data_IF_836447205452
#
_entry.id   IF_836447205452
#
_cell.length_a   1.000
_cell.length_b   1.000
_cell.length_c   1.000
_cell.angle_alpha   90.00
_cell.angle_beta   90.00
_cell.angle_gamma   90.00
#
_symmetry.space_group_name_H-M   'P 1'
#
loop_
_entity.id
_entity.type
_entity.pdbx_description
1 polymer ?
#
# COMPACT_ATOMS: atom_id res chain seq x y z
N UNK A 1 -20.07 -7.61 -24.73
CA UNK A 1 -19.38 -7.45 -23.51
C UNK A 1 -18.33 -7.52 -23.56
N UNK A 2 -17.08 -8.41 -23.42
CA UNK A 2 -16.09 -8.23 -24.46
C UNK A 2 -15.21 -6.83 -24.31
N UNK A 3 -15.60 -5.78 -25.61
CA UNK A 3 -15.46 -4.80 -25.43
C UNK A 3 -15.39 -3.59 -24.13
N UNK A 4 -16.38 -3.83 -23.37
CA UNK A 4 -15.92 -3.11 -22.02
C UNK A 4 -15.57 -3.58 -21.04
N UNK A 5 -15.26 -4.60 -20.71
CA UNK A 5 -14.04 -5.26 -19.51
C UNK A 5 -12.70 -4.91 -19.97
N UNK A 6 -12.54 -5.00 -21.27
CA UNK A 6 -10.93 -4.56 -21.74
C UNK A 6 -11.01 -3.05 -21.56
N UNK A 7 -12.18 -2.49 -21.92
CA UNK A 7 -12.19 -0.69 -22.07
C UNK A 7 -11.62 -0.70 -20.66
N UNK A 8 -12.29 -0.88 -19.46
CA UNK A 8 -11.87 -0.55 -18.16
C UNK A 8 -10.39 -1.24 -17.87
N UNK A 9 -10.25 -2.81 -17.93
CA UNK A 9 -8.73 -2.93 -17.73
C UNK A 9 -8.12 -2.35 -18.83
N UNK A 10 -7.89 -1.62 -19.40
CA UNK A 10 -7.13 -0.77 -20.53
C UNK A 10 -6.43 0.05 -20.14
N UNK A 11 -7.60 1.41 -19.12
CA UNK A 11 -7.82 2.55 -18.39
C UNK A 11 -7.09 2.40 -16.76
N UNK A 12 -7.15 1.09 -16.29
CA UNK A 12 -6.37 0.73 -15.05
C UNK A 12 -4.58 0.64 -15.66
N UNK A 13 -4.58 -0.20 -16.62
CA UNK A 13 -3.31 -0.36 -16.60
C UNK A 13 -2.87 0.57 -17.08
N UNK A 14 -3.55 1.73 -17.56
CA UNK A 14 -2.62 2.78 -18.27
C UNK A 14 -1.75 3.98 -17.38
N UNK A 15 -2.98 4.03 -15.88
CA UNK A 15 -2.43 4.63 -14.67
C UNK A 15 -1.53 3.49 -13.75
N UNK A 16 -1.71 2.59 -13.57
CA UNK A 16 -0.86 1.40 -13.43
C UNK A 16 0.81 1.55 -13.93
N UNK A 17 1.28 1.67 -15.03
CA UNK A 17 2.73 1.95 -15.92
C UNK A 17 3.51 2.62 -15.46
N UNK A 18 2.89 4.04 -15.17
CA UNK A 18 3.56 5.00 -14.87
C UNK A 18 4.53 4.55 -13.12
N UNK A 19 3.32 3.93 -12.13
CA UNK A 19 3.76 3.40 -10.51
C UNK A 19 4.56 2.37 -11.02
N UNK A 20 4.42 1.31 -11.37
CA UNK A 20 5.18 0.17 -12.10
C UNK A 20 6.55 0.52 -12.12
N UNK A 21 6.59 1.15 -13.17
CA UNK A 21 8.23 1.97 -13.62
C UNK A 21 8.67 2.49 -13.01
N UNK A 22 7.82 3.28 -12.22
CA UNK A 22 8.86 4.33 -11.08
C UNK A 22 8.94 2.98 -9.66
N UNK A 23 8.42 2.07 -9.81
CA UNK A 23 8.74 0.86 -8.88
C UNK A 23 9.94 -0.18 -9.44
N UNK A 24 9.75 -0.23 -10.54
CA UNK A 24 10.64 -0.99 -10.82
C UNK A 24 12.33 -0.20 -10.60
N UNK A 25 12.36 1.30 -11.30
CA UNK A 25 13.37 2.18 -11.11
C UNK A 25 14.27 2.15 -9.89
N UNK A 26 13.46 2.43 -8.47
CA UNK A 26 13.55 2.56 -7.62
C UNK A 26 14.20 1.67 -6.79
N UNK A 27 13.65 0.23 -7.16
CA UNK A 27 14.32 -1.42 -6.92
C UNK A 27 15.26 -1.75 -7.43
N UNK A 28 15.71 -1.04 -8.96
CA UNK A 28 17.35 -0.52 -8.99
C UNK A 28 18.37 0.15 -8.78
N UNK A 29 17.48 1.38 -8.30
CA UNK A 29 18.57 2.41 -7.53
C UNK A 29 18.95 2.09 -6.19
N UNK A 30 18.05 1.31 -5.21
CA UNK A 30 18.64 0.95 -4.26
C UNK A 30 19.83 0.27 -4.12
N UNK A 31 19.86 -0.62 -5.24
CA UNK A 31 20.72 -1.59 -5.51
C UNK A 31 22.40 -0.45 -5.59
N UNK A 32 21.81 -0.27 -6.80
CA UNK A 32 23.08 0.56 -7.79
C UNK A 32 23.94 1.75 -6.81
N UNK A 33 22.37 2.51 -5.67
CA UNK A 33 23.08 3.36 -4.62
C UNK A 33 24.46 2.80 -3.68
N UNK A 34 24.12 1.58 -3.01
CA UNK A 34 24.54 0.83 -2.48
C UNK A 34 26.17 0.20 -2.76
N UNK A 35 26.17 0.19 -3.86
CA UNK A 35 27.33 -0.08 -4.32
C UNK A 35 27.74 1.02 -4.96
N UNK A 36 27.31 1.74 -5.29
CA UNK A 36 28.14 3.23 -5.85
C UNK A 36 28.84 3.73 -3.99
N UNK A 37 28.02 3.39 -3.06
CA UNK A 37 28.49 4.16 -1.58
C UNK A 37 29.69 2.84 -1.15
N UNK A 38 29.70 1.88 -1.74
CA UNK A 38 30.62 0.65 -1.06
C UNK A 38 31.67 1.11 -2.08
N UNK A 39 31.81 0.95 -3.25
CA UNK A 39 33.16 1.59 -4.46
C UNK A 39 33.47 2.59 -3.33
N UNK A 40 32.45 3.59 -3.19
CA UNK A 40 33.41 5.29 -2.95
C UNK A 40 34.14 4.88 -1.18
N UNK A 41 33.52 4.52 -0.13
CA UNK A 41 33.88 4.38 1.09
C UNK A 41 34.95 3.31 1.12
N UNK A 42 34.83 2.21 0.40
CA UNK A 42 36.07 1.30 0.40
C UNK A 42 37.09 1.18 -0.24
N UNK A 43 37.30 2.30 -0.99
CA UNK A 43 38.36 2.55 -2.19
C UNK A 43 39.85 2.72 -1.21
N UNK A 44 40.55 1.88 -1.68
CA UNK A 44 41.78 1.89 -0.73
C UNK A 44 42.92 2.73 -1.14
N UNK A 45 42.59 3.41 -2.69
CA UNK A 45 43.40 4.99 -2.47
C UNK A 45 42.75 6.00 -1.63
N UNK A 46 41.75 5.99 -1.50
CA UNK A 46 40.85 7.05 -0.21
C UNK A 46 41.25 6.77 0.73
N UNK A 47 41.64 5.32 1.07
CA UNK A 47 41.07 4.68 2.71
C UNK A 47 42.93 4.91 3.40
N UNK A 48 43.55 4.71 2.49
CA UNK A 48 45.11 5.21 2.86
C UNK A 48 45.35 6.21 3.01
N UNK A 49 44.93 7.30 2.82
CA UNK A 49 45.03 9.15 2.81
C UNK A 49 44.31 9.27 4.15
N UNK A 50 43.73 8.29 4.72
CA UNK A 50 43.10 9.17 6.38
C UNK A 50 43.97 8.30 7.01
N UNK A 51 45.26 8.25 7.27
CA UNK A 51 46.31 7.52 8.05
C UNK A 51 46.70 9.29 8.08
N UNK A 52 46.56 10.33 8.74
CA UNK A 52 47.03 11.40 9.38
C UNK A 52 47.55 11.06 10.46
N UNK A 53 48.09 11.88 11.16
CA UNK A 53 49.05 11.77 12.77
C UNK A 53 48.08 12.98 13.42
N UNK A 54 47.68 11.75 14.68
CA UNK A 54 47.02 12.98 15.43
C UNK A 54 47.38 13.84 15.82
N UNK A 55 46.63 15.17 16.45
CA UNK A 55 47.44 16.48 17.45
C UNK A 55 46.87 16.23 18.47
N UNK A 56 47.06 16.59 19.49
CA UNK A 56 46.57 16.61 21.58
C UNK A 56 45.43 15.98 21.59
N UNK A 57 44.50 16.59 21.84
CA UNK A 57 43.25 15.57 22.17
C UNK A 57 42.13 14.76 20.95
N UNK A 58 43.24 14.83 19.59
CA UNK A 58 42.35 14.16 18.80
C UNK A 58 42.33 12.75 18.97
N UNK A 59 41.14 12.22 18.27
CA UNK A 59 41.19 11.05 18.55
C UNK A 59 42.04 10.25 17.27
N UNK A 60 42.89 9.16 17.58
CA UNK A 60 43.87 8.36 16.41
C UNK A 60 42.31 7.67 15.30
N UNK A 61 42.39 7.98 14.47
CA UNK A 61 41.78 7.53 13.47
C UNK A 61 42.07 6.39 12.58
N UNK A 62 41.81 5.22 12.74
CA UNK A 62 41.86 3.83 11.37
C UNK A 62 40.62 3.54 10.68
N UNK A 63 41.19 3.23 9.44
CA UNK A 63 40.26 3.06 9.05
C UNK A 63 40.15 1.24 8.79
N UNK A 64 40.63 0.30 9.57
CA UNK A 64 40.67 -0.64 9.84
C UNK A 64 39.63 -0.65 11.28
N UNK A 65 39.47 1.01 12.27
CA UNK A 65 38.51 0.72 13.16
C UNK A 65 37.29 0.81 13.01
N UNK A 66 37.06 1.58 11.71
CA UNK A 66 35.78 1.92 11.57
C UNK A 66 35.28 0.56 10.31
N UNK A 67 35.89 0.24 9.63
CA UNK A 67 35.70 -0.33 8.53
C UNK A 67 34.41 -1.55 8.74
N UNK A 68 34.58 -2.78 10.18
CA UNK A 68 33.43 -3.29 10.10
C UNK A 68 32.04 -2.76 10.28
N UNK A 69 31.99 -1.86 11.33
CA UNK A 69 30.65 -1.14 11.37
C UNK A 69 30.67 -0.23 10.17
N UNK A 70 31.32 0.31 9.03
CA UNK A 70 30.87 0.91 7.73
C UNK A 70 30.33 -0.40 7.18
N UNK A 71 30.94 -1.56 7.01
CA UNK A 71 30.61 -2.55 6.32
C UNK A 71 28.93 -3.31 7.12
N UNK A 72 28.88 -2.79 7.98
CA UNK A 72 27.34 -3.29 8.80
C UNK A 72 26.24 -2.35 8.77
N UNK A 73 26.80 -0.98 8.01
CA UNK A 73 25.87 -0.05 7.74
C UNK A 73 25.33 -0.47 6.36
N UNK A 74 25.86 -1.29 5.49
CA UNK A 74 25.72 -1.04 3.68
C UNK A 74 25.61 -3.18 3.34
N UNK A 75 25.35 -3.66 4.41
CA UNK A 75 24.44 -4.97 4.28
C UNK A 75 24.13 -5.14 2.54
N UNK A 76 24.36 -6.75 2.18
CA UNK A 76 23.53 -6.71 1.19
C UNK A 76 21.95 -7.04 1.62
N UNK A 77 21.60 -7.27 0.06
CA UNK A 77 20.17 -7.46 -0.07
C UNK A 77 19.25 -8.18 0.90
N UNK A 78 19.81 -9.08 0.05
CA UNK A 78 19.20 -10.92 1.48
C UNK A 78 18.84 -10.61 2.89
N UNK A 79 20.03 -9.98 3.08
CA UNK A 79 20.57 -9.89 4.78
C UNK A 79 19.36 -8.59 5.20
N UNK A 80 19.41 -7.19 4.52
CA UNK A 80 18.74 -6.33 4.51
C UNK A 80 16.98 -6.81 5.03
N UNK A 81 16.82 -7.82 3.49
CA UNK A 81 14.98 -8.37 3.46
C UNK A 81 15.01 -9.14 4.49
N UNK A 82 16.06 -10.16 5.15
CA UNK A 82 15.77 -11.03 6.20
C UNK A 82 15.37 -10.31 7.83
N UNK A 83 16.50 -9.11 7.61
CA UNK A 83 15.99 -8.36 8.46
C UNK A 83 14.69 -7.94 9.16
N UNK A 84 14.23 -7.12 7.85
CA UNK A 84 12.93 -6.88 7.49
C UNK A 84 12.03 -7.71 8.22
N UNK A 85 12.53 -9.19 7.27
CA UNK A 85 10.85 -9.75 8.29
C UNK A 85 11.11 -10.42 9.57
N UNK A 86 12.41 -10.29 10.15
CA UNK A 86 12.59 -11.01 11.10
C UNK A 86 11.85 -9.17 12.11
N UNK A 87 12.12 -8.46 12.13
CA UNK A 87 11.51 -7.22 12.40
C UNK A 87 9.88 -7.00 11.99
N UNK A 88 9.29 -7.23 11.20
CA UNK A 88 8.24 -7.22 10.91
C UNK A 88 7.22 -8.31 12.10
N UNK A 89 7.42 -9.53 12.35
CA UNK A 89 6.32 -9.85 13.57
C UNK A 89 5.11 -10.08 12.97
N UNK A 90 4.40 -9.44 13.37
CA UNK A 90 2.69 -9.35 13.04
C UNK A 90 2.06 -8.11 11.68
N UNK A 91 3.43 -7.40 11.36
CA UNK A 91 2.95 -6.18 10.65
C UNK A 91 2.45 -6.90 8.85
N UNK A 92 1.62 -5.47 8.08
CA UNK A 92 1.39 -6.31 7.12
C UNK A 92 2.31 -6.55 6.00
N UNK A 93 3.66 -5.42 6.06
CA UNK A 93 4.89 -5.36 5.25
C UNK A 93 5.94 -5.11 5.49
N UNK A 94 7.42 -5.94 5.49
CA UNK A 94 8.62 -5.31 6.03
C UNK A 94 9.05 -4.57 6.10
N UNK A 95 9.36 -3.78 6.14
CA UNK A 95 10.31 -2.33 6.77
C UNK A 95 12.25 -2.48 6.00
N UNK A 96 12.41 -2.38 4.87
CA UNK A 96 13.74 -2.16 4.12
C UNK A 96 14.26 -0.82 5.27
N UNK A 97 13.31 0.07 5.78
CA UNK A 97 14.30 1.07 6.35
C UNK A 97 14.15 0.93 7.58
N UNK A 98 13.29 0.24 8.45
CA UNK A 98 13.44 -0.09 9.63
C UNK A 98 14.92 -0.98 9.79
N UNK A 99 14.84 -1.88 9.07
CA UNK A 99 16.24 -2.87 9.09
C UNK A 99 17.49 -2.05 8.48
N UNK A 100 17.36 -1.49 7.79
CA UNK A 100 18.64 -0.26 7.55
C UNK A 100 18.72 0.61 8.82
N UNK A 101 18.14 1.07 9.63
CA UNK A 101 17.71 1.94 10.89
C UNK A 101 18.42 0.96 11.82
N UNK A 102 17.94 -0.45 11.62
CA UNK A 102 18.80 -1.36 12.66
C UNK A 102 20.01 -1.79 12.73
N UNK A 103 20.51 -2.16 11.57
CA UNK A 103 21.49 -2.19 10.99
C UNK A 103 22.54 -0.83 11.01
N UNK A 104 22.72 0.67 11.44
CA UNK A 104 22.98 1.60 11.12
C UNK A 104 23.22 1.33 13.06
N UNK A 105 22.52 1.29 13.46
CA UNK A 105 21.91 1.46 15.15
C UNK A 105 23.08 0.14 15.86
N UNK A 106 23.06 -0.90 14.72
CA UNK A 106 23.99 -1.79 15.76
C UNK A 106 25.12 -1.92 15.16
N UNK A 107 25.82 -1.01 14.16
CA UNK A 107 27.20 -0.70 13.75
C UNK A 107 28.10 -0.72 14.81
N UNK A 108 27.83 0.37 16.01
CA UNK A 108 29.08 0.76 17.00
C UNK A 108 29.43 2.08 16.37
N UNK A 109 29.19 2.81 15.07
CA UNK A 109 29.81 3.62 14.91
C UNK A 109 29.08 4.84 15.71
N UNK A 110 29.55 6.10 15.78
CA UNK A 110 28.87 7.15 16.40
C UNK A 110 27.98 8.23 15.60
N UNK A 111 26.95 7.70 14.82
CA UNK A 111 25.84 7.58 13.53
C UNK A 111 24.42 7.77 14.91
N UNK A 112 24.16 9.27 15.24
CA UNK A 112 22.44 9.72 15.27
C UNK A 112 21.73 9.70 14.53
N UNK A 113 20.75 8.92 14.79
CA UNK A 113 19.74 9.01 13.69
C UNK A 113 18.52 10.51 14.17
N UNK A 114 19.00 11.71 13.88
CA UNK A 114 17.92 13.24 13.51
C UNK A 114 16.26 12.97 13.40
N UNK A 115 15.68 12.33 13.52
CA UNK A 115 13.99 12.20 13.04
C UNK A 115 13.37 13.27 13.19
N UNK A 116 14.00 14.63 13.03
CA UNK A 116 13.04 15.90 12.28
C UNK A 116 14.16 15.83 11.28
N UNK A 117 14.73 15.61 11.02
CA UNK A 117 15.69 15.93 9.73
C UNK A 117 15.74 14.72 8.72
N UNK A 118 15.05 13.54 9.32
CA UNK A 118 15.56 12.34 8.57
C UNK A 118 16.77 11.36 8.31
N UNK A 119 17.38 12.16 9.13
CA UNK A 119 18.72 11.93 8.50
C UNK A 119 20.34 11.16 9.69
N UNK A 120 21.26 11.16 9.10
CA UNK A 120 22.34 10.52 10.02
C UNK A 120 23.22 11.67 10.48
N UNK A 121 22.96 11.83 11.54
CA UNK A 121 24.37 12.84 12.29
C UNK A 121 25.59 11.93 12.40
N UNK A 122 26.82 12.45 12.34
CA UNK A 122 28.06 11.57 12.94
C UNK A 122 28.35 12.62 14.71
N UNK A 123 28.66 11.87 15.21
CA UNK A 123 28.78 12.61 16.99
C UNK A 123 30.01 11.94 17.80
N UNK A 124 31.20 12.12 17.00
CA UNK A 124 31.68 10.82 17.92
C UNK A 124 32.37 11.81 19.51
N UNK A 125 32.54 11.34 20.11
CA UNK A 125 32.59 11.54 21.52
C UNK A 125 34.28 12.05 21.42
N UNK A 126 35.23 12.36 20.52
CA UNK A 126 36.50 13.53 20.30
C UNK A 126 36.21 13.49 19.06
N UNK A 127 36.93 14.39 18.74
CA UNK A 127 37.55 15.27 17.17
C UNK A 127 38.02 14.13 16.70
N UNK A 128 37.86 13.86 15.55
CA UNK A 128 39.08 13.20 14.51
C UNK A 128 40.18 14.25 14.10
N UNK A 129 40.76 13.80 13.38
CA UNK A 129 41.49 14.52 12.59
C UNK A 129 40.39 15.32 11.55
N UNK A 130 41.14 16.50 10.86
CA UNK A 130 39.78 17.12 9.72
C UNK A 130 39.40 16.12 8.76
N UNK A 131 40.37 14.95 8.17
CA UNK A 131 39.97 13.96 6.71
C UNK A 131 39.26 13.43 6.98
N UNK A 132 39.37 12.91 8.61
CA UNK A 132 39.03 11.36 9.16
C UNK A 132 37.45 12.05 9.43
N UNK A 133 37.13 12.98 10.18
CA UNK A 133 36.33 13.71 10.49
C UNK A 133 35.26 14.46 9.47
N UNK A 134 36.05 14.42 8.44
CA UNK A 134 35.10 15.02 6.67
C UNK A 134 34.35 13.80 6.55
N UNK A 135 35.61 12.25 6.48
CA UNK A 135 35.17 11.25 5.70
C UNK A 135 33.82 10.78 6.52
N UNK A 136 33.79 10.56 7.93
CA UNK A 136 32.44 9.69 8.66
C UNK A 136 31.54 10.48 8.28
N UNK A 137 31.42 11.91 8.17
CA UNK A 137 30.05 13.06 8.22
C UNK A 137 30.10 12.78 6.75
N UNK A 138 30.62 12.71 5.82
CA UNK A 138 29.96 12.23 4.23
C UNK A 138 29.42 11.01 3.98
N UNK A 139 30.05 9.91 5.02
CA UNK A 139 29.58 8.68 5.28
C UNK A 139 28.04 9.08 5.53
N UNK A 140 28.00 9.55 7.32
CA UNK A 140 26.50 9.99 7.01
C UNK A 140 25.52 10.44 6.41
N UNK A 141 25.95 11.25 5.78
CA UNK A 141 25.56 11.84 4.58
C UNK A 141 24.87 10.88 3.29
N UNK A 142 25.70 10.21 3.20
CA UNK A 142 25.18 9.43 1.63
C UNK A 142 24.35 8.44 2.45
N UNK A 143 24.26 7.96 3.74
CA UNK A 143 23.42 6.36 4.23
C UNK A 143 22.23 7.46 4.65
N UNK A 144 22.23 8.65 4.92
CA UNK A 144 20.78 9.39 4.47
C UNK A 144 20.31 9.02 3.17
N UNK A 145 20.77 9.49 2.09
CA UNK A 145 20.39 9.78 0.92
C UNK A 145 20.04 7.76 0.45
N UNK A 146 20.50 7.09 1.04
CA UNK A 146 20.56 5.56 0.67
C UNK A 146 19.09 5.44 1.52
N UNK A 147 18.98 5.36 2.84
CA UNK A 147 17.71 5.57 3.62
C UNK A 147 16.33 6.12 2.71
N UNK A 148 16.57 7.31 1.82
CA UNK A 148 15.43 8.10 0.98
C UNK A 148 15.03 7.09 -0.09
N UNK A 149 16.14 6.11 -0.52
CA UNK A 149 16.07 5.40 -2.09
C UNK A 149 15.27 4.30 -1.60
N UNK A 150 15.40 3.81 0.12
CA UNK A 150 14.85 2.75 0.29
C UNK A 150 13.36 2.74 0.74
N UNK A 151 12.97 3.97 1.35
CA UNK A 151 11.78 4.55 1.72
C UNK A 151 11.07 5.27 0.34
N UNK A 152 11.68 5.50 -0.57
CA UNK A 152 10.40 5.70 -1.46
C UNK A 152 10.59 4.26 -2.29
N UNK A 153 11.46 3.33 -2.54
CA UNK A 153 11.17 1.92 -2.78
C UNK A 153 9.71 1.86 -2.33
N UNK A 154 10.13 1.43 -0.84
CA UNK A 154 9.12 1.26 0.07
C UNK A 154 7.48 1.38 -0.42
N UNK A 155 7.39 3.22 -0.33
CA UNK A 155 6.12 3.72 -0.80
C UNK A 155 5.35 3.25 -2.29
N UNK A 156 6.49 3.09 -2.96
CA UNK A 156 5.58 2.77 -3.83
C UNK A 156 5.36 1.21 -4.34
N UNK A 157 5.97 0.37 -3.92
CA UNK A 157 5.59 -1.11 -3.49
C UNK A 157 4.02 -1.04 -2.78
N UNK A 158 4.05 -0.27 -1.66
CA UNK A 158 2.58 -0.04 -0.48
C UNK A 158 1.76 0.25 -1.80
N UNK A 159 2.19 1.38 -2.48
CA UNK A 159 0.66 1.65 -3.59
C UNK A 159 0.39 0.68 -4.45
N UNK A 160 1.31 0.27 -5.28
CA UNK A 160 1.34 -0.97 -6.19
C UNK A 160 0.66 -2.14 -5.86
N UNK A 161 0.51 -2.55 -4.98
CA UNK A 161 0.37 -3.56 -4.02
C UNK A 161 -0.84 -3.69 -3.01
N UNK A 162 -1.43 -2.53 -2.81
CA UNK A 162 -2.57 -2.48 -2.35
C UNK A 162 -3.74 -3.39 -2.09
N UNK A 163 -4.34 -3.51 -1.40
CA UNK A 163 -5.21 -5.10 -1.21
C UNK A 163 -6.28 -4.26 -1.64
N UNK A 164 -7.01 -3.51 -1.64
CA UNK A 164 -8.28 -2.91 -2.65
C UNK A 164 -8.67 -2.57 -3.52
N UNK A 165 -7.01 -2.84 -4.90
CA UNK A 165 -6.80 -2.71 -5.95
C UNK A 165 -7.12 -4.14 -6.63
N UNK A 166 -6.57 -4.93 -6.00
CA UNK A 166 -6.38 -6.73 -6.13
C UNK A 166 -8.21 -7.20 -6.84
N UNK A 167 -8.10 -7.33 -7.84
CA UNK A 167 -9.00 -8.33 -8.61
C UNK A 167 -8.62 -9.57 -9.02
N UNK A 168 -7.95 -9.85 -8.61
CA UNK A 168 -7.26 -11.82 -8.95
C UNK A 168 -8.47 -12.38 -8.61
N UNK A 169 -9.43 -12.64 -7.71
CA UNK A 169 -10.39 -13.41 -7.08
C UNK A 169 -11.28 -13.49 -8.20
N UNK A 170 -11.57 -12.56 -8.71
CA UNK A 170 -13.20 -12.28 -9.66
C UNK A 170 -13.42 -12.90 -11.20
N UNK A 171 -11.94 -12.87 -12.17
CA UNK A 171 -11.81 -14.32 -12.94
C UNK A 171 -11.66 -15.57 -12.69
N UNK A 172 -11.61 -16.24 -11.45
CA UNK A 172 -12.32 -17.19 -10.89
C UNK A 172 -13.91 -17.48 -10.98
N UNK A 173 -14.79 -16.86 -10.90
CA UNK A 173 -16.17 -17.11 -11.00
C UNK A 173 -16.14 -17.13 -12.56
N UNK A 174 -15.83 -16.19 -13.55
CA UNK A 174 -15.83 -16.66 -15.37
C UNK A 174 -14.84 -17.97 -15.11
N UNK A 175 -14.05 -18.79 -14.66
CA UNK A 175 -13.28 -20.00 -15.29
C UNK A 175 -14.24 -20.85 -14.41
N UNK A 176 -14.92 -20.50 -12.96
CA UNK A 176 -15.78 -21.31 -12.16
C UNK A 176 -17.06 -21.80 -12.91
N UNK A 177 -17.44 -20.66 -14.17
CA UNK A 177 -18.88 -20.44 -14.65
C UNK A 177 -18.92 -21.19 -15.97
N UNK A 178 -17.25 -20.98 -16.28
CA UNK A 178 -16.87 -21.77 -17.64
C UNK A 178 -17.07 -23.63 -17.42
N UNK A 179 -16.59 -23.83 -16.37
CA UNK A 179 -16.13 -25.21 -15.34
C UNK A 179 -17.28 -25.70 -15.64
N UNK A 180 -17.82 -25.45 -14.94
CA UNK A 180 -19.38 -25.68 -14.57
C UNK A 180 -19.81 -25.72 -16.37
N UNK A 181 -20.36 -25.24 -16.76
CA UNK A 181 -20.94 -25.47 -18.78
C UNK A 181 -20.27 -26.75 -19.15
N UNK A 182 -18.62 -26.58 -18.96
CA UNK A 182 -18.11 -27.78 -19.70
C UNK A 182 -17.92 -29.47 -19.40
N UNK A 183 -18.57 -29.11 -17.51
CA UNK A 183 -19.30 -30.21 -17.02
C UNK A 183 -20.92 -30.55 -17.75
N UNK A 184 -21.49 -29.89 -17.93
CA UNK A 184 -22.87 -30.29 -19.01
C UNK A 184 -22.68 -31.22 -20.05
N UNK A 185 -21.26 -31.25 -20.76
CA UNK A 185 -21.02 -32.43 -21.68
C UNK A 185 -20.68 -33.38 -21.40
N UNK A 186 -19.99 -33.68 -19.83
CA UNK A 186 -19.52 -34.77 -19.30
C UNK A 186 -20.90 -35.67 -18.91
N UNK A 187 -20.56 -36.85 -18.73
CA UNK A 187 -21.68 -37.97 -18.09
C UNK A 187 -21.53 -37.75 -16.01
N UNK A 188 -22.11 -36.43 -15.88
CA UNK A 188 -22.44 -35.67 -14.12
C UNK A 188 -23.82 -35.60 -13.57
N UNK A 189 -24.14 -36.18 -12.29
CA UNK A 189 -24.88 -35.95 -11.57
C UNK A 189 -26.23 -34.38 -12.30
N UNK A 190 -26.50 -34.13 -12.69
CA UNK A 190 -27.27 -32.98 -13.49
C UNK A 190 -28.01 -32.36 -12.43
N UNK A 191 -28.12 -33.62 -11.19
CA UNK A 191 -28.79 -32.49 -9.88
C UNK A 191 -27.65 -31.38 -8.91
N UNK A 192 -26.61 -32.34 -8.60
CA UNK A 192 -25.50 -31.67 -8.15
C UNK A 192 -24.86 -30.31 -8.95
N UNK A 193 -25.02 -31.00 -10.19
CA UNK A 193 -24.37 -29.80 -11.07
C UNK A 193 -25.65 -28.39 -11.20
N UNK A 194 -26.86 -28.37 -10.91
CA UNK A 194 -27.92 -28.02 -10.90
C UNK A 194 -27.58 -26.49 -9.51
N UNK A 195 -27.09 -27.75 -8.29
CA UNK A 195 -27.37 -26.92 -7.21
C UNK A 195 -25.72 -25.89 -6.73
N UNK A 196 -24.56 -26.58 -7.55
CA UNK A 196 -23.72 -26.01 -7.53
C UNK A 196 -23.68 -24.56 -8.26
N UNK A 197 -24.26 -24.81 -9.38
CA UNK A 197 -24.55 -23.05 -10.40
C UNK A 197 -25.35 -22.23 -10.00
N UNK A 198 -27.21 -22.63 -8.86
CA UNK A 198 -27.38 -22.22 -8.26
C UNK A 198 -26.95 -21.39 -6.41
N UNK A 199 -25.79 -22.22 -6.29
CA UNK A 199 -24.81 -21.60 -4.96
C UNK A 199 -23.70 -20.49 -5.89
N UNK A 200 -23.33 -20.73 -6.73
CA UNK A 200 -22.52 -19.52 -7.58
C UNK A 200 -23.65 -18.62 -7.99
N UNK A 201 -24.63 -18.60 -8.48
CA UNK A 201 -25.68 -17.78 -8.91
C UNK A 201 -25.77 -16.98 -7.50
N UNK A 202 -26.22 -17.41 -6.55
CA UNK A 202 -26.53 -16.96 -5.37
C UNK A 202 -25.31 -15.69 -4.91
N UNK A 203 -24.18 -16.13 -4.67
CA UNK A 203 -22.53 -15.55 -4.33
C UNK A 203 -22.43 -14.21 -5.64
N UNK A 204 -22.83 -14.56 -6.80
CA UNK A 204 -22.73 -13.53 -7.76
C UNK A 204 -23.75 -12.22 -7.72
N UNK A 205 -24.58 -12.77 -7.28
CA UNK A 205 -25.97 -11.60 -6.97
C UNK A 205 -25.57 -11.04 -5.28
N UNK A 206 -25.11 -11.98 -4.61
CA UNK A 206 -24.06 -11.05 -3.06
C UNK A 206 -22.74 -10.01 -3.47
N UNK A 207 -21.91 -10.42 -4.34
CA UNK A 207 -20.79 -9.46 -4.80
C UNK A 207 -21.60 -8.01 -5.44
N UNK A 208 -22.50 -8.54 -6.05
CA UNK A 208 -23.20 -7.63 -6.87
C UNK A 208 -23.79 -5.70 -6.38
N UNK A 209 -24.02 -6.51 -4.60
CA UNK A 209 -24.22 -5.58 -4.30
C UNK A 209 -23.79 -4.09 -3.78
N UNK A 210 -24.45 -3.11 -4.12
CA UNK A 210 -23.21 -1.66 -3.86
C UNK A 210 -22.29 -1.44 -3.14
N UNK A 211 -22.83 -2.26 -1.61
CA UNK A 211 -21.26 -2.15 -0.96
C UNK A 211 -20.61 -2.89 -0.87
N UNK A 212 -20.75 -4.42 -1.63
CA UNK A 212 -19.73 -5.00 -1.99
C UNK A 212 -18.90 -4.96 -3.01
N UNK A 213 -19.62 -3.78 -4.00
CA UNK A 213 -19.00 -3.75 -5.15
C UNK A 213 -17.46 -2.39 -4.94
N UNK A 214 -18.23 -2.09 -3.93
CA UNK A 214 -17.86 -0.57 -3.73
C UNK A 214 -16.84 -0.75 -1.94
N UNK A 215 -16.58 -2.02 -1.90
CA UNK A 215 -15.76 -2.71 -0.67
C UNK A 215 -14.50 -1.98 -1.04
N UNK A 216 -14.07 -1.72 0.14
CA UNK A 216 -12.19 -1.23 0.37
C UNK A 216 -12.01 0.10 -0.03
N UNK A 217 -12.85 0.86 -1.08
CA UNK A 217 -12.50 1.82 -1.57
C UNK A 217 -12.23 3.20 -0.71
N UNK A 218 -12.90 3.27 0.13
CA UNK A 218 -12.89 4.54 1.01
C UNK A 218 -11.49 4.05 2.04
N UNK A 219 -11.11 3.29 2.05
CA UNK A 219 -9.75 2.52 2.86
C UNK A 219 -8.63 3.37 1.91
N UNK A 220 -8.90 2.52 0.85
CA UNK A 220 -8.05 3.24 -0.75
C UNK A 220 -7.55 4.64 -0.36
N UNK A 221 -8.82 5.06 -0.47
CA UNK A 221 -8.32 6.73 -0.80
C UNK A 221 -8.19 7.47 0.11
N UNK A 222 -7.80 7.29 1.80
CA UNK A 222 -7.38 7.33 2.69
C UNK A 222 -5.83 6.91 2.49
N UNK A 223 -5.32 5.62 2.22
CA UNK A 223 -4.69 5.28 2.35
C UNK A 223 -3.20 5.59 1.05
N UNK A 224 -3.61 5.74 0.29
CA UNK A 224 -2.97 6.41 -1.16
C UNK A 224 -2.78 8.09 -0.93
N UNK A 225 -4.06 8.78 -0.21
CA UNK A 225 -3.49 9.70 0.07
C UNK A 225 -2.08 10.09 1.43
N UNK A 226 -2.54 8.89 2.31
CA UNK A 226 -1.17 9.20 2.93
C UNK A 226 -0.23 8.99 2.39
N UNK A 227 0.06 7.89 1.88
CA UNK A 227 1.33 7.18 0.97
C UNK A 227 1.72 8.27 0.35
N UNK A 228 1.03 9.08 -1.04
CA UNK A 228 0.89 10.28 -1.66
C UNK A 228 1.76 11.09 -0.76
N UNK A 229 1.34 12.04 0.24
CA UNK A 229 1.95 12.72 1.34
C UNK A 229 3.30 12.29 1.37
N UNK A 230 3.49 11.25 2.10
CA UNK A 230 4.84 10.43 2.66
C UNK A 230 5.59 10.70 1.50
N UNK A 231 5.14 10.09 0.29
CA UNK A 231 6.19 10.15 -0.74
C UNK A 231 6.86 10.93 -0.97
N UNK A 232 5.98 12.38 -0.82
CA UNK A 232 6.19 13.90 -1.50
C UNK A 232 7.21 14.61 -0.34
N UNK A 233 6.85 14.33 0.85
CA UNK A 233 7.28 15.10 1.64
C UNK A 233 9.10 14.23 1.73
N UNK A 234 8.90 13.15 1.74
CA UNK A 234 10.37 12.14 1.40
C UNK A 234 11.31 12.74 0.38
N UNK A 235 10.50 12.55 -1.27
CA UNK A 235 11.01 12.97 -2.41
C UNK A 235 11.72 14.92 -1.68
N UNK A 236 11.22 15.70 -1.05
CA UNK A 236 11.25 16.94 -0.74
C UNK A 236 12.45 17.36 0.32
N UNK A 237 12.75 16.13 1.30
CA UNK A 237 13.48 16.06 2.54
C UNK A 237 14.56 15.45 1.76
N UNK A 238 14.63 14.67 1.47
CA UNK A 238 15.64 14.10 0.25
C UNK A 238 16.47 14.83 -0.85
N UNK A 239 15.56 15.93 -1.28
CA UNK A 239 16.03 17.00 -2.50
C UNK A 239 17.33 17.78 -1.16
N UNK A 240 16.43 18.21 -0.17
CA UNK A 240 17.54 19.68 0.64
C UNK A 240 18.44 18.55 1.03
N UNK A 241 18.34 17.44 1.52
CA UNK A 241 19.54 17.11 2.19
C UNK A 241 20.75 17.02 0.95
N UNK A 242 20.28 16.39 -0.39
CA UNK A 242 21.67 16.13 -0.79
C UNK A 242 22.16 17.06 -1.77
N UNK A 243 21.23 18.83 -1.94
CA UNK A 243 21.69 19.61 -1.77
C UNK A 243 22.71 20.63 -1.13
N UNK A 244 22.12 20.15 0.70
CA UNK A 244 22.98 20.51 1.90
C UNK A 244 24.38 19.86 1.53
N UNK A 245 24.04 18.50 1.31
CA UNK A 245 25.13 17.76 1.20
C UNK A 245 26.41 18.29 0.22
N UNK A 246 25.79 18.65 -0.63
CA UNK A 246 26.95 19.56 -2.05
C UNK A 246 27.58 20.44 -1.68
N UNK A 247 26.53 21.12 -0.68
CA UNK A 247 27.03 22.49 -0.18
C UNK A 247 28.67 22.34 0.94
N UNK A 248 28.04 21.22 1.94
CA UNK A 248 28.71 21.54 3.22
C UNK A 248 30.13 21.10 2.73
N UNK A 249 30.68 20.39 2.09
CA UNK A 249 31.95 19.88 1.40
C UNK A 249 32.42 20.23 0.05
N UNK A 250 32.89 21.55 -0.26
CA UNK A 250 32.81 22.70 -1.18
C UNK A 250 34.07 22.28 -2.07
N UNK A 251 34.01 22.23 -3.84
CA UNK A 251 35.64 22.15 -4.37
C UNK A 251 36.39 23.00 -3.77
N UNK A 252 37.30 22.00 -3.53
CA UNK A 252 39.28 23.03 -3.08
C UNK A 252 39.12 24.08 -4.89
N UNK A 253 39.44 25.25 -4.23
CA UNK A 253 39.34 26.36 -5.93
C UNK A 253 40.47 26.28 -6.70
N UNK A 254 41.74 25.24 -6.14
CA UNK A 254 42.90 25.22 -7.12
C UNK A 254 42.56 24.04 -8.59
N UNK A 255 41.62 23.11 -7.75
CA UNK A 255 41.44 22.08 -9.52
C UNK A 255 40.09 21.72 -9.46
N UNK A 256 39.07 23.13 -9.90
CA UNK A 256 37.82 22.47 -9.98
C UNK A 256 37.98 22.76 -11.72
N UNK A 257 38.62 23.12 -12.19
CA UNK A 257 38.44 23.72 -13.52
C UNK A 257 38.97 22.53 -14.62
N UNK A 258 39.25 21.35 -13.76
CA UNK A 258 39.64 20.26 -14.71
C UNK A 258 38.65 18.74 -14.26
N UNK A 259 38.37 18.70 -13.45
CA UNK A 259 37.64 17.36 -12.51
C UNK A 259 36.35 17.61 -11.76
N UNK A 260 35.35 16.83 -11.24
CA UNK A 260 34.38 17.26 -10.53
C UNK A 260 35.23 16.07 -9.29
N UNK A 261 35.42 16.81 -8.08
CA UNK A 261 35.61 16.11 -6.53
C UNK A 261 34.59 14.95 -6.75
N UNK A 262 35.17 13.55 -6.57
CA UNK A 262 34.72 12.11 -6.32
C UNK A 262 33.36 12.39 -5.67
N UNK A 263 33.79 13.30 -4.65
CA UNK A 263 32.32 13.17 -3.36
C UNK A 263 30.82 14.12 -4.39
N UNK A 264 31.27 15.10 -5.11
CA UNK A 264 30.17 15.94 -6.08
C UNK A 264 29.71 14.55 -7.09
N UNK A 265 30.43 14.04 -7.81
CA UNK A 265 29.93 13.55 -9.08
C UNK A 265 29.12 12.05 -8.07
N UNK A 266 29.67 11.36 -7.03
CA UNK A 266 28.66 10.68 -6.25
C UNK A 266 27.33 11.36 -5.51
N UNK A 267 27.26 12.36 -5.27
CA UNK A 267 26.26 13.18 -4.94
C UNK A 267 25.24 13.29 -6.29
N UNK A 268 25.92 13.90 -7.55
CA UNK A 268 25.25 13.44 -8.73
C UNK A 268 24.83 12.73 -8.98
N UNK A 269 25.43 11.35 -8.63
CA UNK A 269 25.08 10.05 -9.34
C UNK A 269 23.61 9.73 -8.41
N UNK A 270 24.19 10.08 -6.76
CA UNK A 270 22.67 9.93 -6.39
C UNK A 270 21.62 10.72 -6.69
N UNK A 271 21.68 12.19 -7.59
CA UNK A 271 20.73 13.08 -7.86
C UNK A 271 20.16 12.30 -8.40
N UNK A 272 20.72 11.85 -9.94
CA UNK A 272 19.85 10.98 -11.12
C UNK A 272 19.38 9.80 -10.85
N UNK A 273 19.92 9.16 -9.84
CA UNK A 273 19.39 7.59 -9.47
C UNK A 273 18.16 8.05 -8.66
N UNK A 274 17.95 8.88 -7.41
CA UNK A 274 16.56 9.52 -6.87
C UNK A 274 15.70 10.08 -7.54
N UNK A 275 16.18 10.80 -8.79
CA UNK A 275 15.00 12.25 -9.45
C UNK A 275 15.18 12.30 -10.85
N UNK A 276 15.34 10.47 -11.17
CA UNK A 276 15.42 10.35 -12.38
C UNK A 276 16.02 11.38 -13.85
N UNK A 277 17.18 11.91 -13.21
CA UNK A 277 18.24 13.00 -13.38
C UNK A 277 17.56 14.49 -14.10
N UNK A 278 16.71 14.26 -13.32
CA UNK A 278 15.56 15.72 -12.76
C UNK A 278 16.44 17.24 -11.68
N UNK A 279 17.47 16.74 -12.28
CA UNK A 279 18.98 18.05 -11.22
C UNK A 279 19.59 18.54 -12.20
N UNK A 280 19.74 20.00 -11.79
CA UNK A 280 20.50 21.06 -11.95
C UNK A 280 21.99 20.94 -11.37
N UNK A 281 23.15 21.41 -11.96
CA UNK A 281 24.15 21.57 -10.75
C UNK A 281 25.40 22.31 -11.29
N UNK A 282 25.61 23.41 -10.57
CA UNK A 282 27.42 24.65 -10.63
C UNK A 282 28.19 24.15 -10.08
N UNK A 283 29.28 23.63 -10.40
CA UNK A 283 30.45 23.35 -9.85
C UNK A 283 30.98 24.91 -9.40
N UNK A 284 30.75 26.04 -10.17
CA UNK A 284 31.63 26.91 -9.91
C UNK A 284 30.99 27.84 -8.69
N UNK A 285 29.42 27.54 -8.40
CA UNK A 285 28.52 28.01 -7.04
C UNK A 285 28.40 26.82 -6.22
N UNK A 286 29.26 25.74 -6.14
CA UNK A 286 28.68 24.85 -5.00
C UNK A 286 27.36 24.48 -4.86
N UNK A 287 26.38 24.36 -6.20
CA UNK A 287 25.48 24.20 -6.31
C UNK A 287 24.89 22.77 -6.82
N UNK A 288 23.60 21.95 -6.15
CA UNK A 288 22.87 21.31 -6.75
C UNK A 288 21.77 21.47 -6.45
N UNK A 289 20.67 21.49 -7.57
CA UNK A 289 19.32 21.91 -7.49
C UNK A 289 18.15 20.92 -8.03
N UNK A 290 17.35 20.32 -7.54
CA UNK A 290 16.51 19.09 -7.68
C UNK A 290 15.02 19.84 -8.29
N UNK A 291 15.00 19.90 -9.53
CA UNK A 291 13.80 20.10 -9.92
C UNK A 291 12.61 19.59 -10.19
N UNK A 292 11.72 21.07 -9.13
CA UNK A 292 10.74 20.85 -8.20
C UNK A 292 9.37 20.28 -9.14
N UNK A 293 9.01 20.78 -10.12
CA UNK A 293 8.51 20.06 -11.59
C UNK A 293 8.50 18.03 -11.44
N UNK A 294 9.56 17.34 -11.39
CA UNK A 294 9.29 16.34 -10.96
C UNK A 294 8.58 15.42 -9.77
N UNK A 295 8.25 16.62 -8.70
CA UNK A 295 7.54 16.21 -7.47
C UNK A 295 6.20 16.64 -8.15
N UNK A 296 6.17 17.43 -8.68
CA UNK A 296 4.48 18.13 -9.13
C UNK A 296 4.03 16.55 -10.57
N UNK A 297 4.95 16.45 -10.96
CA UNK A 297 5.02 14.73 -11.87
C UNK A 297 4.56 14.02 -11.70
N UNK A 298 5.23 13.30 -10.51
CA UNK A 298 5.00 12.21 -9.39
C UNK A 298 3.76 12.53 -8.37
N UNK A 299 3.74 13.54 -8.26
CA UNK A 299 1.82 13.77 -7.67
C UNK A 299 1.04 13.76 -8.45
N UNK A 300 0.98 14.29 -10.18
CA UNK A 300 -0.05 13.92 -11.21
C UNK A 300 -0.35 12.56 -11.25
N UNK A 301 0.89 11.87 -11.40
CA UNK A 301 0.79 10.36 -11.75
C UNK A 301 0.17 9.31 -10.85
N UNK A 302 0.06 10.13 -9.67
CA UNK A 302 -0.68 8.82 -8.46
C UNK A 302 -1.60 10.03 -8.27
N UNK A 303 -2.27 10.77 -8.76
CA UNK A 303 -3.53 11.49 -8.55
C UNK A 303 -4.69 11.18 -9.28
N UNK A 304 -3.80 11.11 -10.85
CA UNK A 304 -4.59 9.97 -11.57
C UNK A 304 -4.57 8.58 -11.42
N UNK A 305 -3.93 8.27 -11.04
CA UNK A 305 -4.00 6.38 -10.35
C UNK A 305 -4.99 6.11 -9.51
N UNK A 306 -4.80 6.85 -8.34
CA UNK A 306 -6.13 7.23 -7.38
C UNK A 306 -7.44 7.17 -7.72
N UNK A 307 -7.58 8.38 -8.68
CA UNK A 307 -8.96 8.63 -9.33
C UNK A 307 -9.44 7.63 -9.99
N UNK A 308 -8.47 7.39 -11.18
CA UNK A 308 -9.27 6.12 -12.14
C UNK A 308 -8.93 5.11 -11.54
N UNK A 309 -8.36 4.53 -10.12
CA UNK A 309 -8.53 3.46 -9.58
C UNK A 309 -9.89 3.54 -8.50
N UNK A 310 -10.26 4.25 -8.47
CA UNK A 310 -11.77 4.87 -8.10
C UNK A 310 -12.41 4.51 -8.36
N UNK A 311 -12.93 4.72 -9.87
CA UNK A 311 -14.11 4.93 -10.87
C UNK A 311 -14.53 4.06 -11.60
N UNK A 312 -12.70 2.93 -12.01
CA UNK A 312 -13.14 1.91 -12.82
C UNK A 312 -12.92 0.98 -11.72
N UNK A 313 -12.34 0.33 -10.59
CA UNK A 313 -12.60 -0.80 -10.05
C UNK A 313 -14.26 -0.80 -10.01
N UNK A 314 -15.11 -0.52 -9.55
CA UNK A 314 -16.23 -1.27 -9.48
C UNK A 314 -16.96 -0.67 -10.55
N UNK A 315 -16.49 -0.44 -11.70
CA UNK A 315 -17.25 -1.29 -12.68
C UNK A 315 -16.14 -2.31 -13.82
N UNK A 316 -15.20 -2.36 -13.13
CA UNK A 316 -14.62 -3.68 -13.93
C UNK A 316 -15.09 -5.06 -12.79
N UNK A 317 -15.19 -4.74 -11.71
CA UNK A 317 -16.29 -5.88 -10.82
C UNK A 317 -17.06 -5.78 -11.51
N UNK A 318 -17.97 -5.05 -11.62
CA UNK A 318 -19.34 -5.37 -12.11
C UNK A 318 -19.34 -5.89 -13.54
N UNK A 319 -18.42 -5.72 -14.80
CA UNK A 319 -18.88 -6.38 -15.97
C UNK A 319 -17.68 -7.97 -15.59
N UNK A 320 -16.73 -7.83 -14.47
CA UNK A 320 -16.45 -9.21 -14.21
C UNK A 320 -17.81 -10.59 -14.28
N UNK A 321 -18.33 -9.50 -12.78
CA UNK A 321 -19.33 -10.24 -12.59
C UNK A 321 -20.86 -10.46 -12.71
N UNK A 322 -21.45 -9.80 -14.16
CA UNK A 322 -21.63 -9.75 -15.32
C UNK A 322 -21.68 -10.88 -16.14
N UNK A 323 -20.83 -10.86 -16.84
CA UNK A 323 -20.17 -12.00 -17.64
C UNK A 323 -20.22 -13.52 -16.98
N UNK A 324 -19.90 -13.79 -15.70
CA UNK A 324 -19.64 -14.48 -14.99
C UNK A 324 -21.56 -15.23 -14.72
N UNK A 325 -22.22 -14.42 -14.38
CA UNK A 325 -23.67 -14.29 -13.79
C UNK A 325 -24.48 -14.55 -15.30
N UNK A 326 -24.18 -14.36 -16.52
CA UNK A 326 -24.34 -14.57 -17.89
C UNK A 326 -24.23 -16.14 -18.11
N UNK A 327 -23.42 -16.24 -18.05
CA UNK A 327 -22.17 -17.88 -18.71
C UNK A 327 -23.35 -18.68 -17.22
N UNK A 328 -23.69 -18.62 -15.73
CA UNK A 328 -24.30 -19.40 -15.22
C UNK A 328 -25.73 -19.62 -15.48
N UNK A 329 -26.03 -18.14 -15.88
CA UNK A 329 -27.77 -18.38 -16.38
C UNK A 329 -28.21 -18.92 -16.95
N UNK A 330 -27.40 -18.82 -18.90
CA UNK A 330 -27.19 -20.15 -19.51
C UNK A 330 -27.06 -21.36 -19.23
N UNK A 331 -25.80 -21.38 -18.56
CA UNK A 331 -25.90 -23.03 -18.14
C UNK A 331 -26.73 -23.36 -17.21
N UNK A 332 -27.16 -22.72 -16.34
CA UNK A 332 -28.79 -22.91 -15.79
C UNK A 332 -29.93 -23.89 -16.81
N UNK A 333 -30.02 -22.83 -17.24
CA UNK A 333 -31.35 -23.09 -18.54
C UNK A 333 -31.02 -24.43 -19.30
N UNK A 334 -29.35 -24.44 -19.42
CA UNK A 334 -29.09 -25.96 -20.41
C UNK A 334 -29.38 -27.13 -19.30
N UNK A 335 -28.87 -26.83 -18.26
CA UNK A 335 -29.54 -28.29 -17.27
C UNK A 335 -31.05 -28.51 -17.29
N UNK A 336 -31.67 -27.41 -16.91
CA UNK A 336 -32.85 -27.44 -16.93
C UNK A 336 -33.61 -28.19 -18.25
N UNK A 337 -33.05 -27.56 -18.93
CA UNK A 337 -33.47 -28.80 -20.52
C UNK A 337 -32.92 -30.04 -20.61
N UNK A 338 -31.72 -30.31 -20.12
CA UNK A 338 -31.35 -31.87 -20.41
C UNK A 338 -32.24 -32.43 -18.98
N UNK A 339 -32.47 -31.64 -17.81
CA UNK A 339 -33.45 -32.82 -16.89
C UNK A 339 -34.87 -33.02 -17.55
N UNK A 340 -35.16 -31.94 -17.95
CA UNK A 340 -36.38 -32.36 -18.51
C UNK A 340 -36.46 -33.11 -20.04
N UNK A 341 -35.73 -33.54 -20.64
CA UNK A 341 -35.38 -34.48 -21.72
C UNK A 341 -35.12 -35.93 -21.14
N UNK A 342 -34.76 -35.98 -19.70
CA UNK A 342 -34.09 -37.01 -18.91
C UNK A 342 -35.43 -37.48 -17.74
N UNK A 343 -36.53 -37.01 -18.03
CA UNK A 343 -37.73 -37.00 -17.25
C UNK A 343 -37.51 -36.48 -15.98
N UNK A 344 -36.89 -35.86 -15.18
CA UNK A 344 -36.44 -35.59 -13.90
C UNK A 344 -36.74 -34.32 -13.55
N UNK A 345 -37.86 -35.05 -12.28
CA UNK A 345 -38.21 -33.52 -11.47
C UNK A 345 -37.53 -33.06 -10.46
N UNK A 346 -37.10 -31.92 -10.50
CA UNK A 346 -36.41 -30.79 -9.68
C UNK A 346 -37.14 -30.48 -8.33
N UNK A 347 -37.48 -31.55 -7.11
CA UNK A 347 -37.99 -31.00 -5.94
C UNK A 347 -37.76 -30.00 -5.33
N UNK A 348 -37.35 -28.70 -5.59
CA UNK A 348 -37.33 -27.33 -4.65
C UNK A 348 -38.05 -27.09 -3.40
N UNK A 349 -37.31 -26.88 -2.23
CA UNK A 349 -38.55 -26.20 -1.08
C UNK A 349 -38.80 -25.24 -1.58
N UNK A 350 -39.80 -24.91 -0.84
CA UNK A 350 -40.51 -23.63 -1.35
C UNK A 350 -39.93 -22.40 -0.64
N UNK A 351 -39.65 -21.06 -1.26
CA UNK A 351 -39.23 -19.58 -1.13
C UNK A 351 -39.70 -19.20 -0.22
N UNK A 352 -40.56 -19.60 0.69
CA UNK A 352 -41.49 -19.08 1.26
C UNK A 352 -41.56 -20.44 2.59
N UNK A 353 -40.94 -20.81 3.99
CA UNK A 353 -40.69 -21.40 4.44
C UNK A 353 -42.15 -21.29 4.88
N UNK A 354 -43.05 -22.73 5.83
CA UNK A 354 -44.28 -22.67 6.43
C UNK A 354 -44.65 -21.96 7.33
N UNK A 355 -43.42 -20.56 7.52
CA UNK A 355 -43.68 -20.38 8.78
C UNK A 355 -43.81 -18.17 8.30
N UNK A 356 -43.34 -17.79 7.07
CA UNK A 356 -43.09 -16.58 6.51
C UNK A 356 -43.76 -15.88 6.23
N UNK A 357 -44.79 -15.65 6.86
CA UNK A 357 -46.45 -14.77 6.41
C UNK A 357 -46.76 -14.59 8.16
N UNK A 358 -47.04 -13.20 8.61
CA UNK A 358 -47.68 -12.96 9.70
C UNK A 358 -48.58 -13.85 10.25
N UNK A 359 -48.44 -14.66 10.83
CA UNK A 359 -49.39 -15.85 11.33
C UNK A 359 -50.34 -15.33 12.24
N UNK A 360 -50.67 -13.65 12.29
CA UNK A 360 -51.59 -13.25 13.22
C UNK A 360 -53.34 -13.72 12.87
N UNK A 361 -53.62 -14.42 11.70
CA UNK A 361 -55.23 -14.55 11.63
C UNK A 361 -55.13 -16.57 11.23
N UNK A 362 -54.24 -16.91 11.79
CA UNK A 362 -54.84 -18.83 11.54
C UNK A 362 -54.42 -19.13 13.02
N UNK A 363 -55.22 -19.96 13.52
CA UNK A 363 -55.70 -20.82 14.29
C UNK A 363 -54.19 -21.45 14.87
N UNK A 364 -53.23 -21.98 14.12
CA UNK A 364 -52.05 -22.34 14.23
C UNK A 364 -50.67 -21.26 14.73
N UNK A 365 -50.72 -19.89 14.26
CA UNK A 365 -50.07 -18.84 14.80
C UNK A 365 -50.89 -18.17 15.77
N UNK A 366 -52.13 -18.59 16.53
CA UNK A 366 -52.80 -18.08 17.94
C UNK A 366 -52.20 -19.22 18.49
N UNK A 367 -51.76 -20.48 18.24
CA UNK A 367 -51.32 -21.50 19.31
C UNK A 367 -50.00 -21.50 19.46
N UNK A 368 -49.48 -21.08 18.37
CA UNK A 368 -47.81 -20.27 18.34
C UNK A 368 -47.55 -19.40 19.56
N UNK A 369 -48.70 -18.26 19.23
CA UNK A 369 -48.47 -17.08 20.33
C UNK A 369 -48.71 -17.35 21.81
N UNK A 370 -49.80 -17.83 21.85
CA UNK A 370 -50.11 -18.91 23.35
C UNK A 370 -48.98 -19.26 23.99
N UNK A 371 -48.29 -20.27 22.97
CA UNK A 371 -46.95 -21.01 23.50
C UNK A 371 -45.94 -20.34 24.22
N UNK A 372 -45.59 -19.15 23.28
CA UNK A 372 -44.95 -18.04 23.35
C UNK A 372 -44.91 -17.10 24.75
N UNK A 373 -46.24 -16.88 24.77
CA UNK A 373 -46.64 -16.22 25.85
C UNK A 373 -46.35 -16.94 27.19
N UNK A 374 -47.05 -18.50 27.20
CA UNK A 374 -45.93 -19.10 28.61
C UNK A 374 -44.64 -19.39 28.74
N UNK A 375 -43.92 -19.46 27.61
CA UNK A 375 -42.68 -19.58 28.01
C UNK A 375 -41.80 -17.70 28.47
N UNK A 376 -42.51 -16.70 28.12
CA UNK A 376 -41.95 -15.96 28.35
C UNK A 376 -42.86 -14.86 29.69
N UNK A 377 -43.49 -15.87 30.21
CA UNK A 377 -43.62 -15.57 31.94
C UNK A 377 -44.44 -13.87 32.40
N UNK A 378 -45.29 -13.43 30.78
CA UNK A 378 -45.68 -11.98 31.26
C UNK A 378 -46.77 -12.27 31.48
N UNK A 379 -46.97 -12.02 32.90
CA UNK A 379 -48.87 -11.78 33.72
C UNK A 379 -48.85 -10.60 33.37
N UNK A 380 -49.82 -10.49 32.21
CA UNK A 380 -50.55 -9.22 31.95
C UNK A 380 -52.00 -9.13 32.87
N UNK A 381 -51.52 -8.86 33.79
CA UNK A 381 -52.81 -8.45 35.10
C UNK A 381 -52.61 -7.22 35.81
N UNK A 382 -52.59 -5.99 35.08
CA UNK A 382 -52.95 -4.47 35.84
C UNK A 382 -54.02 -4.17 34.86
N UNK A 383 -55.24 -3.55 35.41
CA UNK A 383 -56.51 -3.22 35.09
C UNK A 383 -56.19 -1.91 33.82
N UNK A 384 -57.07 -2.02 33.24
CA UNK A 384 -58.00 -0.88 32.68
C UNK A 384 -58.81 -0.04 33.92
N UNK A 385 -58.76 1.35 34.07
CA UNK A 385 -59.31 2.28 34.46
C UNK A 385 -60.01 3.31 33.45
N UNK A 386 -60.87 3.23 33.11
CA UNK A 386 -62.55 4.16 33.28
C UNK A 386 -61.44 5.51 33.28
N UNK A 387 -61.98 6.54 32.55
CA UNK A 387 -63.42 6.67 32.05
C UNK A 387 -63.45 8.24 30.89
N UNK A 388 -64.11 8.37 29.94
CA UNK A 388 -64.83 9.28 29.18
C UNK A 388 -63.87 10.54 28.94
N UNK A 389 -64.49 10.83 27.60
CA UNK A 389 -65.03 12.00 26.99
C UNK A 389 -65.27 13.66 27.07
N UNK A 390 -65.18 14.45 25.80
CA UNK A 390 -65.38 15.84 25.65
C UNK A 390 -63.95 16.49 24.74
N UNK A 391 -64.44 16.96 23.64
CA UNK A 391 -64.56 18.02 23.06
C UNK A 391 -63.75 19.26 23.42
N UNK A 392 -63.01 20.50 22.17
CA UNK A 392 -63.35 21.78 22.41
C UNK A 392 -62.25 22.45 23.67
N UNK A 393 -61.57 23.40 23.15
CA UNK A 393 -61.24 24.07 22.16
C UNK A 393 -60.07 24.95 22.98
N UNK A 394 -59.67 25.98 21.93
CA UNK A 394 -58.85 26.94 21.98
C UNK A 394 -57.15 26.91 22.85
N UNK A 395 -56.62 28.13 22.16
CA UNK A 395 -55.87 28.56 23.64
C UNK A 395 -54.12 28.56 22.86
N UNK A 396 -53.52 29.25 22.15
CA UNK A 396 -52.05 29.93 22.46
C UNK A 396 -52.12 31.23 22.98
N UNK A 397 -51.19 31.35 24.42
CA UNK A 397 -49.94 31.10 23.68
C UNK A 397 -49.24 31.61 25.68
N UNK A 398 -48.02 31.35 25.39
CA UNK A 398 -46.89 32.21 26.44
C UNK A 398 -45.63 31.73 27.41
N UNK A 399 -44.90 31.78 27.41
CA UNK A 399 -43.58 32.06 28.43
C UNK A 399 -42.93 31.23 29.50
N UNK A 400 -41.80 31.26 28.81
CA UNK A 400 -40.58 31.44 29.37
C UNK A 400 -39.78 31.04 31.03
N UNK A 401 -38.44 30.60 31.07
CA UNK A 401 -38.05 30.34 32.20
C UNK A 401 -38.15 29.17 32.61
N UNK A 402 -36.81 28.34 33.09
CA UNK A 402 -35.55 28.65 33.10
C UNK A 402 -34.38 27.80 32.64
#
# INVERSE_FOLDING_TARGET
>A
MEGKLELHRQEINKVIQPIFTRLDHYKMAMFKIRELLKNYFFNEGRTQKLTEVAQGEEQVFSFNMVRAGMEQCLIDEDLLVRTAEEIMGSAEHPSLVAAFDKHVSGSGLPLEFHQQEGTYVFKPEKKYTPEAQAFMRQFAYALGAYRVGLGIGEIYFAIYSHRSIKTEQLPNYIDSAHYLKQQLNEDVDLISLYKQVKAIQKEIKSLLRANKVHEGLTQFENDISLLKRKLIDLLESGAVHLENCYKEFPNNPILWMLHDRSWHTLLKTLSGLLYAEQYTYSTLYGTLEIKKEFMGLIKAEIDQFETTHREQIPLLKIELLRNAAKIIAETKIDIQAKLAENGIELIEAPAVGMFSTPLSNSIYGLMLAYHQRQLTGINAAEDDKFDKDEESDQGIPLNSFS
#
